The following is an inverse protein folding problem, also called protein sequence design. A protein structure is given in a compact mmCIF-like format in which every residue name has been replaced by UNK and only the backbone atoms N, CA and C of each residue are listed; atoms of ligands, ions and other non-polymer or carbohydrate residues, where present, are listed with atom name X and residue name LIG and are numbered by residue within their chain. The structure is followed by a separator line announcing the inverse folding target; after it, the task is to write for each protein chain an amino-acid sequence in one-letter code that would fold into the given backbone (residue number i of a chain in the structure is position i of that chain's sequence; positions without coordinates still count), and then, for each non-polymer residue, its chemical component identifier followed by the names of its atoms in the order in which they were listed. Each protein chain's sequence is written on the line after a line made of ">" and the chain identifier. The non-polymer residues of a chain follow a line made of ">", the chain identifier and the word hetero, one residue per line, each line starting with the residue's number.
data_IF_585370768879
#
_entry.id   IF_585370768879
#
_cell.length_a   1.000
_cell.length_b   1.000
_cell.length_c   1.000
_cell.angle_alpha   90.00
_cell.angle_beta   90.00
_cell.angle_gamma   90.00
#
_symmetry.space_group_name_H-M   'P 1'
#
loop_
_entity.id
_entity.type
_entity.pdbx_description
1 polymer ?
#
# COMPACT_ATOMS: atom_id res chain seq x y z
N UNK A 1 31.93 -7.90 13.59
CA UNK A 1 31.68 -6.59 14.58
C UNK A 1 31.63 -5.86 13.10
N UNK A 2 29.99 -6.05 12.43
CA UNK A 2 30.34 -4.43 11.22
C UNK A 2 29.81 -3.49 11.97
N UNK A 3 30.21 -2.09 11.73
CA UNK A 3 30.12 -0.86 12.18
C UNK A 3 28.42 -0.58 11.57
N UNK A 4 27.84 -0.77 12.17
CA UNK A 4 26.03 0.15 11.77
C UNK A 4 26.44 1.61 12.00
N UNK A 5 26.72 1.67 10.56
CA UNK A 5 26.59 3.39 10.48
C UNK A 5 25.54 3.81 11.18
N UNK A 6 25.59 4.58 12.44
CA UNK A 6 24.87 5.38 12.93
C UNK A 6 24.18 6.95 11.46
N UNK A 7 23.01 6.64 11.39
CA UNK A 7 22.34 7.47 10.29
C UNK A 7 22.46 8.79 11.29
N UNK A 8 22.89 10.26 10.10
CA UNK A 8 23.21 11.64 11.05
C UNK A 8 21.50 12.10 11.13
N UNK A 9 21.61 13.04 12.13
CA UNK A 9 20.50 13.90 12.38
C UNK A 9 19.78 13.95 11.06
N UNK A 10 20.28 14.94 10.23
CA UNK A 10 19.87 15.52 9.17
C UNK A 10 19.21 14.36 8.15
N UNK A 11 19.83 13.01 8.02
CA UNK A 11 19.25 11.85 7.30
C UNK A 11 17.68 11.50 8.04
N UNK A 12 18.16 11.42 9.46
CA UNK A 12 16.51 11.08 10.36
C UNK A 12 15.87 11.72 9.99
N UNK A 13 16.12 13.21 9.51
CA UNK A 13 14.85 13.90 10.09
C UNK A 13 14.24 14.37 8.59
N UNK A 14 14.97 13.56 7.55
CA UNK A 14 14.49 13.95 5.62
C UNK A 14 13.82 12.73 5.53
N UNK A 15 14.05 11.25 6.38
CA UNK A 15 13.01 10.11 6.62
C UNK A 15 11.44 10.19 6.43
N UNK A 16 10.73 10.13 5.16
CA UNK A 16 9.70 10.34 5.27
C UNK A 16 8.89 11.90 4.47
N UNK A 17 9.90 12.71 4.36
CA UNK A 17 9.90 13.78 3.68
C UNK A 17 10.46 13.68 1.90
N UNK A 18 11.00 13.46 1.76
CA UNK A 18 11.93 13.23 0.35
C UNK A 18 11.39 12.16 -0.22
N UNK A 19 10.51 12.61 -0.84
CA UNK A 19 10.03 11.58 -2.11
C UNK A 19 10.86 10.71 -2.96
N UNK A 20 10.91 9.59 -3.40
CA UNK A 20 12.10 9.14 -3.91
C UNK A 20 11.22 8.35 -5.08
N UNK A 21 10.22 8.21 -4.75
CA UNK A 21 8.89 7.94 -6.10
C UNK A 21 9.22 8.03 -7.17
N UNK A 22 8.94 7.18 -8.17
CA UNK A 22 9.10 7.33 -9.53
C UNK A 22 7.53 7.43 -10.27
N UNK A 23 7.41 8.01 -11.49
CA UNK A 23 6.45 7.27 -12.11
C UNK A 23 6.91 6.45 -12.82
N UNK A 24 6.10 5.37 -13.28
CA UNK A 24 5.87 4.07 -14.15
C UNK A 24 6.34 4.66 -15.38
N UNK A 25 6.70 3.81 -16.03
CA UNK A 25 7.47 4.08 -18.00
C UNK A 25 6.59 3.96 -18.37
N UNK A 26 5.40 2.52 -18.24
CA UNK A 26 4.41 2.38 -18.99
C UNK A 26 3.06 4.03 -19.36
N UNK A 27 2.91 4.77 -18.14
CA UNK A 27 2.21 5.93 -18.06
C UNK A 27 2.95 6.65 -19.62
N UNK A 28 4.37 6.98 -19.56
CA UNK A 28 4.62 7.67 -20.93
C UNK A 28 4.15 7.05 -21.96
N UNK A 29 4.65 6.07 -22.46
CA UNK A 29 3.96 5.13 -23.23
C UNK A 29 2.47 5.24 -24.35
N UNK A 30 1.18 5.22 -22.95
CA UNK A 30 -0.15 5.16 -23.14
C UNK A 30 -0.49 6.83 -23.32
N UNK A 31 0.81 7.85 -23.73
CA UNK A 31 0.95 9.00 -24.25
C UNK A 31 0.23 9.68 -22.61
N UNK A 32 0.40 9.72 -21.52
CA UNK A 32 -0.07 10.45 -20.39
C UNK A 32 1.10 10.89 -19.66
N UNK A 33 1.01 12.38 -19.91
CA UNK A 33 1.90 13.75 -18.54
C UNK A 33 1.70 13.11 -17.28
N UNK A 34 2.85 12.70 -17.05
CA UNK A 34 3.41 11.87 -15.34
C UNK A 34 2.92 12.88 -14.48
N UNK A 35 3.62 13.78 -14.13
CA UNK A 35 3.58 15.11 -13.26
C UNK A 35 1.76 15.30 -13.12
N UNK A 36 0.83 15.22 -14.06
CA UNK A 36 -0.52 14.99 -13.90
C UNK A 36 -1.41 13.77 -13.22
N UNK A 37 -0.56 12.69 -13.83
CA UNK A 37 -0.93 11.88 -13.44
C UNK A 37 -0.98 11.08 -12.10
N UNK A 38 -2.10 10.17 -11.47
CA UNK A 38 -2.22 9.54 -10.39
C UNK A 38 -2.69 8.84 -10.49
N UNK A 39 -2.68 7.19 -9.92
CA UNK A 39 -3.46 5.91 -9.70
C UNK A 39 -5.31 6.67 -8.75
N UNK A 40 -5.65 5.68 -8.83
CA UNK A 40 -7.10 6.36 -8.21
C UNK A 40 -7.62 5.04 -8.21
N UNK A 41 -8.61 4.63 -6.62
CA UNK A 41 -9.44 3.51 -6.24
C UNK A 41 -10.76 3.85 -6.39
N UNK A 42 -11.27 4.91 -7.11
CA UNK A 42 -12.44 5.64 -7.36
C UNK A 42 -13.97 4.52 -6.65
N UNK A 43 -14.17 4.86 -5.52
CA UNK A 43 -15.27 4.26 -4.77
C UNK A 43 -16.17 3.74 -5.28
N UNK A 44 -16.90 2.75 -5.88
CA UNK A 44 -18.59 1.89 -6.12
C UNK A 44 -18.44 2.02 -7.56
N UNK A 45 -17.84 3.13 -8.41
CA UNK A 45 -18.13 3.22 -9.74
C UNK A 45 -17.55 2.11 -10.53
N UNK A 46 -16.03 1.82 -9.91
CA UNK A 46 -15.16 0.95 -10.82
C UNK A 46 -14.06 0.17 -10.10
N UNK A 47 -14.09 -1.21 -10.24
CA UNK A 47 -13.58 -2.47 -9.75
C UNK A 47 -12.17 -2.38 -10.21
N UNK A 48 -10.88 -2.55 -8.94
CA UNK A 48 -9.59 -2.39 -9.45
C UNK A 48 -8.92 -1.13 -9.56
N UNK A 49 -7.92 -0.47 -10.18
CA UNK A 49 -7.39 0.81 -10.29
C UNK A 49 -7.51 1.05 -11.29
N UNK A 50 -7.43 3.06 -11.35
CA UNK A 50 -7.37 3.81 -12.52
C UNK A 50 -5.98 4.49 -12.45
N UNK A 51 -5.80 5.05 -13.81
CA UNK A 51 -4.98 5.56 -13.95
C UNK A 51 -5.89 6.88 -14.66
N UNK A 52 -5.57 8.08 -14.07
CA UNK A 52 -6.31 9.55 -13.89
C UNK A 52 -5.24 10.49 -14.09
N UNK A 53 -5.39 11.48 -15.60
CA UNK A 53 -4.48 12.22 -15.72
C UNK A 53 -6.03 13.75 -15.78
N UNK A 54 -4.97 14.87 -14.72
CA UNK A 54 -5.75 16.03 -14.68
C UNK A 54 -5.86 17.05 -15.65
N UNK A 55 -6.28 17.39 -15.94
CA UNK A 55 -6.69 18.45 -17.16
C UNK A 55 -5.66 19.17 -17.22
N UNK A 56 -5.00 20.00 -17.98
CA UNK A 56 -3.97 20.65 -18.31
C UNK A 56 -4.43 22.42 -17.69
N UNK A 57 -5.03 22.67 -18.22
CA UNK A 57 -5.88 24.09 -18.03
C UNK A 57 -6.75 23.63 -16.76
N UNK A 58 -7.51 24.88 -16.30
CA UNK A 58 -8.83 25.31 -15.38
C UNK A 58 -9.79 25.11 -16.15
N UNK A 59 -9.63 25.41 -17.85
CA UNK A 59 -10.80 26.07 -18.62
C UNK A 59 -10.91 24.31 -19.38
N UNK A 60 -10.06 23.38 -18.93
CA UNK A 60 -10.76 21.83 -19.30
C UNK A 60 -11.13 21.05 -17.89
N UNK A 61 -12.46 20.49 -17.82
CA UNK A 61 -12.67 19.62 -16.79
C UNK A 61 -12.92 18.19 -17.12
N UNK A 62 -11.91 17.48 -17.94
CA UNK A 62 -12.31 16.14 -18.77
C UNK A 62 -10.87 15.37 -17.79
N UNK A 63 -11.09 14.36 -17.39
CA UNK A 63 -9.92 14.00 -17.17
C UNK A 63 -9.30 12.31 -18.23
N UNK A 64 -8.74 12.61 -18.37
CA UNK A 64 -7.73 11.53 -19.43
C UNK A 64 -7.90 10.29 -18.40
N UNK A 65 -8.47 9.29 -18.79
CA UNK A 65 -8.64 7.61 -17.77
C UNK A 65 -8.04 6.79 -18.67
N UNK A 66 -7.52 5.71 -17.92
CA UNK A 66 -7.33 4.25 -18.55
C UNK A 66 -7.29 3.34 -17.25
N UNK A 67 -7.31 2.13 -17.65
CA UNK A 67 -7.56 0.83 -17.12
C UNK A 67 -7.11 0.04 -17.59
N UNK A 68 -6.28 -0.56 -17.71
CA UNK A 68 -5.06 -1.75 -17.85
C UNK A 68 -6.41 -3.17 -17.93
N UNK A 69 -6.58 -3.75 -18.92
CA UNK A 69 -7.55 -5.17 -17.96
C UNK A 69 -7.34 -6.35 -17.14
N UNK A 70 -5.94 -6.45 -17.01
CA UNK A 70 -5.76 -6.90 -15.57
C UNK A 70 -6.02 -5.75 -14.03
N UNK A 71 -6.39 -4.73 -14.25
CA UNK A 71 -6.24 -4.20 -12.30
C UNK A 71 -7.97 -4.32 -12.61
N UNK A 72 -8.68 -4.59 -13.08
CA UNK A 72 -10.11 -4.50 -12.76
C UNK A 72 -10.68 -5.84 -12.06
N UNK A 73 -9.54 -7.51 -12.38
CA UNK A 73 -9.50 -8.86 -12.33
C UNK A 73 -9.82 -8.87 -10.93
N UNK A 74 -9.86 -8.32 -9.83
CA UNK A 74 -9.01 -8.62 -8.34
C UNK A 74 -9.93 -7.77 -7.42
N UNK A 75 -11.52 -7.56 -8.09
CA UNK A 75 -12.46 -6.62 -7.13
C UNK A 75 -11.92 -5.11 -7.02
N UNK A 76 -12.76 -4.61 -5.62
CA UNK A 76 -12.35 -3.17 -5.59
C UNK A 76 -11.19 -3.59 -4.71
N UNK A 77 -9.99 -2.17 -4.75
CA UNK A 77 -8.78 -1.81 -4.26
C UNK A 77 -9.00 -0.96 -3.64
N UNK A 78 -8.12 -0.77 -2.41
CA UNK A 78 -7.55 0.32 -1.32
C UNK A 78 -6.39 1.12 -2.20
N UNK A 79 -6.45 1.79 -0.82
CA UNK A 79 -4.66 2.56 -0.71
C UNK A 79 -3.85 2.12 -1.79
N UNK A 80 -3.01 2.68 -3.21
CA UNK A 80 -1.83 2.25 -3.79
C UNK A 80 -1.15 3.14 -3.17
N UNK A 81 0.16 2.75 -3.00
CA UNK A 81 1.53 2.71 -3.01
C UNK A 81 2.45 2.44 -4.11
N UNK A 82 3.73 3.70 -4.14
CA UNK A 82 4.67 3.37 -5.54
C UNK A 82 6.02 3.27 -4.73
N UNK A 83 6.97 2.55 -5.62
CA UNK A 83 8.19 2.51 -5.24
C UNK A 83 8.91 3.38 -5.92
N UNK A 84 10.62 3.19 -5.69
CA UNK A 84 11.53 4.19 -6.16
C UNK A 84 11.62 3.75 -7.80
N UNK A 85 11.47 2.70 -8.54
CA UNK A 85 11.27 1.64 -9.80
C UNK A 85 9.95 2.15 -10.48
N UNK A 86 9.05 2.81 -9.58
CA UNK A 86 7.66 3.36 -10.55
C UNK A 86 6.50 2.19 -10.42
N UNK A 87 6.48 1.06 -9.61
CA UNK A 87 5.96 -0.07 -9.37
C UNK A 87 4.69 0.38 -8.79
N UNK A 88 3.91 0.02 -8.81
CA UNK A 88 2.46 -0.25 -7.60
C UNK A 88 1.75 -0.84 -7.10
N UNK A 89 2.04 -0.52 -5.98
CA UNK A 89 1.21 -1.83 -4.85
C UNK A 89 0.25 -1.46 -4.06
N UNK A 90 -0.81 -2.71 -4.27
CA UNK A 90 -2.39 -2.00 -3.83
C UNK A 90 -2.98 -3.45 -3.37
N UNK A 91 -3.72 -3.79 -2.53
CA UNK A 91 -4.57 -4.22 -1.91
C UNK A 91 -6.54 -4.41 -1.99
N UNK A 92 -6.88 -5.51 -1.89
CA UNK A 92 -8.02 -5.48 -2.39
C UNK A 92 -9.11 -5.35 -0.90
N UNK A 93 -10.39 -4.42 -1.25
CA UNK A 93 -11.38 -4.09 -0.41
C UNK A 93 -12.48 -4.32 -0.37
N UNK A 94 -13.53 -4.98 0.76
CA UNK A 94 -14.31 -5.34 0.58
C UNK A 94 -15.56 -3.96 0.63
N UNK A 95 -15.54 -3.08 -0.08
CA UNK A 95 -16.56 -2.00 0.27
C UNK A 95 -17.69 -2.06 -0.54
N UNK A 96 -17.46 -2.57 -1.51
CA UNK A 96 -19.23 -2.98 -2.05
C UNK A 96 -19.96 -4.00 -1.84
N UNK A 97 -19.25 -5.35 -2.02
CA UNK A 97 -19.34 -6.70 -1.60
C UNK A 97 -18.02 -7.47 -1.13
N UNK A 98 -19.19 -8.39 -0.65
CA UNK A 98 -17.89 -9.55 -0.31
C UNK A 98 -17.54 -10.95 -1.26
N UNK A 99 -19.19 -10.82 -2.37
CA UNK A 99 -18.63 -11.68 -3.27
C UNK A 99 -17.58 -11.95 -4.49
N UNK A 100 -16.57 -11.19 -4.42
CA UNK A 100 -15.61 -10.92 -5.50
C UNK A 100 -14.66 -11.42 -4.83
N UNK A 101 -13.94 -11.82 -3.49
CA UNK A 101 -13.61 -11.81 -2.14
C UNK A 101 -13.59 -12.98 -1.36
N UNK A 102 -12.50 -13.97 -1.83
CA UNK A 102 -12.30 -15.12 -0.84
C UNK A 102 -11.47 -14.61 0.37
N UNK A 103 -10.98 -15.31 1.89
CA UNK A 103 -10.69 -14.80 2.67
C UNK A 103 -8.57 -14.93 2.32
N UNK A 104 -8.53 -15.75 0.97
CA UNK A 104 -7.07 -15.63 0.43
C UNK A 104 -6.85 -14.39 -0.12
N UNK A 105 -7.85 -14.28 -1.07
CA UNK A 105 -7.98 -12.80 -2.22
C UNK A 105 -7.76 -11.92 -1.20
N UNK A 106 -8.82 -11.21 -0.04
CA UNK A 106 -8.33 -10.28 0.60
C UNK A 106 -7.01 -9.62 1.31
N UNK A 107 -6.05 -11.04 1.40
CA UNK A 107 -5.02 -11.39 2.07
C UNK A 107 -3.80 -11.76 1.09
N UNK A 108 -4.03 -11.06 -0.34
CA UNK A 108 -3.14 -10.77 -1.82
C UNK A 108 -2.56 -9.79 -1.36
N UNK A 109 -1.30 -8.99 -1.60
CA UNK A 109 -0.74 -7.17 -2.21
C UNK A 109 -0.77 -7.78 -3.48
N UNK A 110 -0.70 -7.23 -4.53
CA UNK A 110 -1.04 -6.92 -6.15
C UNK A 110 0.07 -6.00 -6.06
N UNK A 111 0.85 -6.27 -7.26
CA UNK A 111 2.17 -5.29 -7.96
C UNK A 111 1.55 -5.14 -9.34
N UNK A 112 1.19 -3.41 -9.36
CA UNK A 112 1.69 -3.41 -11.28
C UNK A 112 2.71 -2.92 -11.69
N UNK A 113 3.66 -3.50 -12.71
CA UNK A 113 4.75 -3.35 -13.14
C UNK A 113 4.89 -2.10 -13.72
N UNK A 114 6.17 -1.76 -13.18
CA UNK A 114 6.04 0.00 -14.34
C UNK A 114 6.50 0.50 -15.02
N UNK A 115 7.08 -0.77 -15.89
CA UNK A 115 7.42 -1.27 -17.52
C UNK A 115 6.01 -1.38 -18.24
N UNK A 116 5.37 -2.68 -18.49
CA UNK A 116 4.38 -3.08 -18.60
C UNK A 116 2.89 -2.74 -18.36
N UNK A 117 3.12 -1.83 -17.26
CA UNK A 117 1.08 -1.69 -16.50
C UNK A 117 0.49 -3.05 -16.39
N UNK A 118 1.01 -4.29 -16.39
CA UNK A 118 0.14 -5.38 -16.09
C UNK A 118 0.37 -5.43 -14.45
N UNK A 119 -0.95 -5.82 -13.98
CA UNK A 119 -1.11 -5.99 -12.56
C UNK A 119 -0.92 -7.65 -12.44
N UNK A 120 -0.19 -7.89 -11.17
CA UNK A 120 -0.05 -9.73 -10.97
C UNK A 120 -0.32 -9.40 -9.22
N UNK A 121 -0.36 -10.46 -8.85
CA UNK A 121 -0.45 -11.38 -7.40
C UNK A 121 0.96 -11.01 -6.74
N UNK A 122 1.23 -10.37 -6.30
CA UNK A 122 2.85 -10.13 -5.56
C UNK A 122 3.23 -11.07 -4.03
N UNK A 123 2.57 -10.53 -2.74
CA UNK A 123 2.35 -11.21 -2.24
C UNK A 123 1.16 -12.10 -0.84
N UNK A 124 1.00 -13.35 -1.49
CA UNK A 124 0.11 -13.80 0.26
C UNK A 124 0.54 -13.43 1.10
N UNK A 125 -0.16 -12.65 2.27
CA UNK A 125 0.03 -12.73 3.71
C UNK A 125 -0.75 -14.45 4.00
N UNK A 126 -0.20 -14.68 5.32
CA UNK A 126 0.07 -15.87 6.16
C UNK A 126 -1.97 -16.12 6.40
N UNK A 127 -2.80 -17.42 6.06
CA UNK A 127 -3.72 -17.69 6.02
C UNK A 127 -4.25 -17.05 7.21
N UNK A 128 -5.90 -16.66 6.78
CA UNK A 128 -6.95 -16.12 8.27
C UNK A 128 -7.49 -17.37 8.71
N UNK A 129 -7.12 -17.36 9.85
CA UNK A 129 -8.01 -17.77 11.09
C UNK A 129 -9.60 -17.51 11.06
N UNK A 130 -10.20 -17.77 10.33
CA UNK A 130 -11.94 -18.30 10.67
C UNK A 130 -12.90 -18.63 11.34
N UNK A 131 -12.33 -19.36 12.13
CA UNK A 131 -13.47 -19.93 12.88
C UNK A 131 -13.91 -19.66 13.79
N UNK A 132 -13.74 -18.19 14.35
CA UNK A 132 -14.55 -17.29 15.56
C UNK A 132 -15.51 -16.57 14.34
N UNK A 133 -15.70 -16.85 13.34
CA UNK A 133 -16.02 -15.48 12.32
C UNK A 133 -15.74 -14.22 12.45
N UNK A 134 -15.20 -14.00 10.97
CA UNK A 134 -14.32 -12.61 11.07
C UNK A 134 -14.74 -11.21 10.29
N UNK A 135 -14.24 -10.25 10.99
CA UNK A 135 -14.17 -8.97 9.78
C UNK A 135 -14.22 -9.39 8.41
N UNK A 136 -14.72 -8.38 7.66
CA UNK A 136 -14.67 -9.20 5.88
C UNK A 136 -13.49 -8.58 5.63
N UNK A 137 -12.48 -7.47 6.10
CA UNK A 137 -11.59 -6.67 5.58
C UNK A 137 -10.18 -7.78 6.23
N UNK A 138 -9.30 -7.76 5.32
CA UNK A 138 -7.89 -8.39 5.07
C UNK A 138 -6.87 -7.49 5.90
N UNK A 139 -6.88 -6.14 4.66
CA UNK A 139 -5.66 -5.35 4.94
C UNK A 139 -6.08 -4.36 4.97
N UNK A 140 -5.55 -3.00 6.01
CA UNK A 140 -6.12 -1.40 5.72
C UNK A 140 -5.08 -0.70 5.70
N UNK A 141 -3.49 -0.89 5.27
CA UNK A 141 -3.08 -0.20 4.90
C UNK A 141 -1.82 -0.62 4.53
N UNK A 142 -0.90 0.35 3.19
CA UNK A 142 0.18 -0.32 2.47
C UNK A 142 1.12 1.18 2.23
N UNK A 143 2.51 0.94 2.50
CA UNK A 143 3.29 2.10 2.43
C UNK A 143 4.65 1.45 2.02
N UNK A 144 5.28 2.35 1.12
CA UNK A 144 6.62 2.27 0.42
C UNK A 144 7.40 3.33 1.58
N UNK A 145 8.84 2.87 2.55
CA UNK A 145 9.46 3.53 3.15
C UNK A 145 10.70 3.75 1.65
N UNK A 146 10.52 4.74 1.70
CA UNK A 146 11.69 5.53 0.41
C UNK A 146 12.99 5.40 0.88
N UNK A 147 13.57 5.48 2.64
CA UNK A 147 14.63 5.54 2.93
C UNK A 147 14.82 3.71 3.18
N UNK A 148 14.60 3.17 3.48
CA UNK A 148 14.67 1.75 4.23
C UNK A 148 14.50 0.72 2.43
N UNK A 149 13.80 0.85 1.25
CA UNK A 149 13.40 0.17 0.52
C UNK A 149 12.51 -0.73 0.83
N UNK A 150 11.88 -0.93 1.83
CA UNK A 150 10.51 -1.74 2.29
C UNK A 150 9.05 -1.17 1.96
N UNK A 151 8.75 -2.48 1.79
CA UNK A 151 7.18 -2.38 2.09
C UNK A 151 6.21 -2.91 3.17
N UNK A 152 5.35 -1.83 3.41
CA UNK A 152 4.93 -2.52 4.95
C UNK A 152 3.45 -2.14 4.83
N UNK A 153 2.96 -3.16 5.00
CA UNK A 153 1.13 -3.89 4.81
C UNK A 153 0.73 -3.83 6.14
N UNK A 154 -0.33 -3.30 6.40
CA UNK A 154 -1.18 -3.55 8.12
C UNK A 154 -2.51 -4.30 7.62
N UNK A 155 -2.38 -5.42 8.00
CA UNK A 155 -3.64 -6.26 7.90
C UNK A 155 -4.66 -6.45 9.41
N UNK A 156 -5.71 -7.00 9.28
CA UNK A 156 -6.68 -7.36 10.04
C UNK A 156 -7.28 -8.57 9.89
N UNK A 157 -6.65 -9.32 9.01
CA UNK A 157 -7.19 -10.63 9.02
C UNK A 157 -6.97 -11.48 10.50
N UNK A 158 -8.25 -12.17 10.48
CA UNK A 158 -8.84 -13.07 11.46
C UNK A 158 -9.35 -12.43 12.75
N UNK A 159 -9.22 -10.98 12.98
CA UNK A 159 -10.10 -9.85 13.40
C UNK A 159 -11.34 -10.06 13.71
N UNK A 160 -12.08 -10.35 15.04
CA UNK A 160 -13.58 -10.26 14.86
C UNK A 160 -13.65 -9.46 15.49
N UNK A 161 -15.26 -8.98 15.70
CA UNK A 161 -15.74 -7.82 16.49
C UNK A 161 -15.39 -7.97 18.05
N UNK A 162 -14.58 -8.75 19.03
CA UNK A 162 -14.20 -8.01 19.94
C UNK A 162 -13.04 -8.20 20.41
N UNK A 163 -12.06 -8.78 19.55
CA UNK A 163 -10.66 -9.31 19.19
C UNK A 163 -10.31 -8.83 18.18
N UNK A 164 -8.88 -7.83 18.20
CA UNK A 164 -7.74 -7.63 17.44
C UNK A 164 -6.86 -8.83 16.67
N UNK A 165 -6.47 -9.07 16.11
CA UNK A 165 -5.50 -10.04 15.18
C UNK A 165 -4.79 -9.36 14.38
N UNK A 166 -4.54 -7.95 14.33
CA UNK A 166 -4.11 -7.18 13.43
C UNK A 166 -2.13 -7.19 13.43
N UNK A 167 -1.82 -7.63 12.56
CA UNK A 167 -0.39 -7.44 11.82
C UNK A 167 -0.17 -6.56 11.00
N UNK A 168 1.12 -6.09 11.15
CA UNK A 168 2.17 -5.65 10.06
C UNK A 168 3.43 -6.32 9.30
N UNK A 169 3.20 -6.14 8.13
CA UNK A 169 3.72 -7.28 7.78
C UNK A 169 4.81 -6.47 6.96
N UNK A 170 6.31 -7.07 6.61
CA UNK A 170 7.44 -5.95 6.06
C UNK A 170 7.68 -6.59 4.70
N UNK A 171 7.54 -5.93 3.94
CA UNK A 171 7.99 -6.77 2.79
C UNK A 171 9.28 -6.48 1.83
N UNK A 172 9.82 -7.39 0.94
CA UNK A 172 11.02 -7.08 0.00
C UNK A 172 10.17 -6.49 -1.45
N UNK A 173 10.20 -5.39 -1.87
CA UNK A 173 9.42 -4.66 -2.85
C UNK A 173 10.15 -5.80 -4.09
N UNK A 174 10.89 -6.17 -4.21
CA UNK A 174 12.15 -6.38 -5.15
C UNK A 174 11.49 -8.38 -5.44
N UNK A 175 11.55 -8.76 -4.68
CA UNK A 175 11.03 -10.66 -4.76
C UNK A 175 9.62 -10.50 -3.87
N UNK A 176 9.00 -9.57 -3.22
CA UNK A 176 7.48 -10.00 -2.38
C UNK A 176 7.57 -11.06 -1.47
N UNK A 177 8.72 -11.40 -1.02
CA UNK A 177 8.99 -11.66 0.48
C UNK A 177 8.27 -11.16 1.47
N UNK A 178 8.00 -12.18 2.34
CA UNK A 178 7.94 -11.51 3.56
C UNK A 178 9.29 -11.57 4.58
N UNK A 179 9.52 -10.42 5.08
CA UNK A 179 11.18 -10.54 5.94
C UNK A 179 10.78 -10.39 7.51
N UNK A 180 9.80 -9.60 7.96
CA UNK A 180 9.48 -9.52 8.92
C UNK A 180 8.27 -8.91 9.26
N UNK A 181 7.59 -9.81 10.32
CA UNK A 181 6.22 -9.35 11.08
C UNK A 181 6.18 -8.99 12.75
N UNK A 182 5.03 -8.47 12.74
CA UNK A 182 4.86 -8.05 14.47
C UNK A 182 3.19 -7.62 14.66
N UNK A 183 3.08 -7.90 15.74
CA UNK A 183 1.74 -7.89 15.94
C UNK A 183 1.41 -6.16 16.82
N UNK A 184 0.44 -5.43 15.89
CA UNK A 184 -0.01 -4.31 16.08
C UNK A 184 -1.24 -3.89 16.34
N UNK A 185 -2.24 -4.72 16.63
CA UNK A 185 -3.56 -5.06 16.60
C UNK A 185 -4.34 -4.12 15.35
N UNK A 186 -5.56 -3.82 15.37
CA UNK A 186 -5.87 -3.13 14.02
C UNK A 186 -5.60 -2.37 13.67
N UNK A 187 -3.94 -2.15 12.83
CA UNK A 187 -3.56 -1.01 12.08
C UNK A 187 -3.92 -0.37 11.11
N UNK A 188 -4.62 1.20 11.14
CA UNK A 188 -4.88 1.65 10.21
C UNK A 188 -3.94 2.76 9.68
N UNK A 189 -3.76 2.58 8.01
CA UNK A 189 -3.19 4.05 7.40
C UNK A 189 -1.43 3.39 7.96
N UNK A 190 -0.44 3.99 7.16
CA UNK A 190 0.86 3.34 7.49
C UNK A 190 1.87 4.70 6.95
N UNK A 191 2.92 5.21 7.73
CA UNK A 191 3.68 6.12 7.35
C UNK A 191 5.19 5.71 7.83
N UNK A 192 6.17 5.90 7.43
CA UNK A 192 7.83 5.86 8.06
C UNK A 192 8.07 7.16 8.04
N UNK A 193 8.44 7.86 9.02
CA UNK A 193 9.10 8.87 9.41
C UNK A 193 10.23 8.90 10.23
N UNK A 194 10.95 10.24 10.42
CA UNK A 194 12.39 10.31 11.19
C UNK A 194 11.97 11.18 12.33
N UNK A 195 10.99 11.85 12.85
CA UNK A 195 10.11 13.01 13.16
C UNK A 195 10.71 13.06 14.61
N UNK A 196 11.07 12.18 14.82
CA UNK A 196 10.94 12.04 16.46
C UNK A 196 13.04 11.93 16.79
N UNK A 197 13.85 12.01 15.78
CA UNK A 197 15.48 12.04 15.95
C UNK A 197 15.85 10.40 15.72
N UNK A 198 14.21 9.15 15.63
CA UNK A 198 14.54 7.87 15.55
C UNK A 198 13.61 7.62 14.06
N UNK A 199 13.87 6.74 13.23
CA UNK A 199 13.28 6.12 11.97
C UNK A 199 12.34 5.53 12.80
N UNK A 200 11.03 5.60 12.26
CA UNK A 200 9.76 5.21 13.18
C UNK A 200 8.39 4.72 12.07
N UNK A 201 7.92 3.48 12.41
CA UNK A 201 6.85 3.25 11.84
C UNK A 201 5.41 3.88 12.33
N UNK A 202 4.58 4.75 11.55
CA UNK A 202 3.74 5.08 12.44
C UNK A 202 2.36 4.41 11.71
N UNK A 203 1.56 4.24 12.60
CA UNK A 203 0.20 3.76 11.90
C UNK A 203 -1.16 3.98 13.33
N UNK A 204 -2.35 4.00 12.66
CA UNK A 204 -3.82 4.32 13.92
C UNK A 204 -3.72 3.04 14.02
N UNK A 205 -4.11 3.05 15.24
CA UNK A 205 -5.58 1.94 15.89
C UNK A 205 -6.94 2.18 14.80
N UNK A 206 -7.21 1.14 14.95
CA UNK A 206 -8.75 0.99 14.09
C UNK A 206 -9.68 0.80 15.01
N UNK A 207 -9.56 0.62 16.49
CA UNK A 207 -10.78 0.57 17.80
C UNK A 207 -10.31 1.79 18.55
N UNK A 208 -8.88 2.73 18.61
CA UNK A 208 -9.00 4.07 19.53
C UNK A 208 -8.56 5.27 18.81
N UNK A 209 -8.87 5.93 19.18
CA UNK A 209 -8.09 7.90 18.88
C UNK A 209 -6.61 7.95 18.84
N UNK A 210 -6.48 6.57 18.40
CA UNK A 210 -4.58 7.20 18.57
C UNK A 210 -3.55 6.39 17.63
N UNK A 211 -2.59 7.29 17.74
CA UNK A 211 -1.76 7.18 16.41
C UNK A 211 -0.46 6.33 17.82
N UNK A 212 0.05 4.90 17.13
CA UNK A 212 0.97 4.51 17.37
C UNK A 212 2.47 4.46 16.74
N UNK A 213 3.66 3.94 17.32
CA UNK A 213 4.76 3.93 16.09
C UNK A 213 5.20 2.72 16.91
N UNK A 214 6.01 2.05 15.89
CA UNK A 214 7.74 1.27 16.11
C UNK A 214 8.62 1.77 15.81
N UNK A 215 9.84 1.71 16.62
CA UNK A 215 11.09 2.04 16.38
C UNK A 215 11.76 1.06 15.13
N UNK A 216 12.39 1.76 13.76
CA UNK A 216 12.39 0.96 12.53
C UNK A 216 14.24 1.14 12.92
N UNK A 217 14.75 -0.03 12.30
CA UNK A 217 16.73 0.08 12.06
C UNK A 217 16.44 0.22 10.75
#
# INVERSE_FOLDING_TARGET
>A
MACEEKMTEEEISNIGRQPCRKPAEFISQLGFVASRTAYSTEGTQYKGVLLLQAPATSADTAFKKYQHPTWSQHGYMASVTTDDFGNAYCFPIPVVNTMDHTLKTIHTVYKIDSKTGVMHAFTSLPDIDSSEGVVPFGMLGIYFDCHGKKLYVSSVGGSTRDKEMGMIYMIDPGTGKIQDEFEAGDAVGLCVGGITGEKRLYFGKGRLPEIWSVRLD
#
